data_IF_148552365348
#
_entry.id   IF_148552365348
#
_cell.length_a   1.000
_cell.length_b   1.000
_cell.length_c   1.000
_cell.angle_alpha   90.00
_cell.angle_beta   90.00
_cell.angle_gamma   90.00
#
_symmetry.space_group_name_H-M   'P 1'
#
loop_
_entity.id
_entity.type
_entity.pdbx_description
1 polymer ?
#
# COMPACT_ATOMS: atom_id res chain seq x y z
N UNK A 1 -24.43 -15.97 41.39
CA UNK A 1 -22.68 -16.85 41.59
C UNK A 1 -23.41 -17.61 39.99
N UNK A 2 -23.23 -17.39 38.87
CA UNK A 2 -24.07 -18.39 37.28
C UNK A 2 -23.07 -19.54 37.70
N UNK A 3 -23.69 -20.62 37.31
CA UNK A 3 -23.63 -22.30 37.13
C UNK A 3 -23.35 -22.18 35.58
N UNK A 4 -21.99 -23.01 35.17
CA UNK A 4 -21.92 -23.31 34.06
C UNK A 4 -22.00 -24.49 33.47
N UNK A 5 -22.70 -25.88 32.76
CA UNK A 5 -22.04 -26.84 32.60
C UNK A 5 -22.55 -27.00 30.93
N UNK A 6 -21.29 -27.60 30.29
CA UNK A 6 -21.32 -28.23 28.89
C UNK A 6 -21.94 -29.65 28.99
N UNK A 7 -22.68 -29.97 27.56
CA UNK A 7 -22.96 -31.09 27.12
C UNK A 7 -21.83 -32.30 27.06
N UNK A 8 -22.06 -33.71 27.09
CA UNK A 8 -21.53 -34.04 26.78
C UNK A 8 -21.98 -34.66 25.40
N UNK A 9 -21.06 -35.54 24.39
CA UNK A 9 -21.00 -35.87 22.88
C UNK A 9 -22.79 -36.49 22.72
N UNK A 10 -23.27 -37.14 23.40
CA UNK A 10 -24.86 -37.38 23.46
C UNK A 10 -25.36 -36.32 23.59
N UNK A 11 -25.39 -35.29 24.05
CA UNK A 11 -25.92 -33.98 24.58
C UNK A 11 -26.36 -34.00 25.61
N UNK A 12 -25.83 -35.05 26.57
CA UNK A 12 -26.87 -35.07 28.07
C UNK A 12 -26.02 -33.80 29.25
N UNK A 13 -26.48 -33.20 29.89
CA UNK A 13 -25.62 -32.45 30.70
C UNK A 13 -26.41 -32.48 32.28
N UNK A 14 -25.68 -31.97 33.17
CA UNK A 14 -25.56 -31.98 34.75
C UNK A 14 -25.17 -30.83 35.59
N UNK A 15 -26.44 -30.17 35.74
CA UNK A 15 -26.02 -28.88 36.50
C UNK A 15 -26.86 -28.62 38.11
N UNK A 16 -26.13 -28.39 39.04
CA UNK A 16 -26.47 -28.26 40.32
C UNK A 16 -27.47 -27.28 40.66
N UNK A 17 -28.74 -27.01 40.58
CA UNK A 17 -29.33 -26.11 40.64
C UNK A 17 -29.48 -25.45 42.60
N UNK A 18 -29.63 -24.44 43.18
CA UNK A 18 -29.43 -24.42 44.55
C UNK A 18 -30.99 -23.37 44.67
N UNK A 19 -31.99 -23.41 44.26
CA UNK A 19 -33.32 -22.75 44.43
C UNK A 19 -33.92 -23.21 43.16
N UNK A 20 -35.16 -23.50 43.88
CA UNK A 20 -36.41 -23.53 42.86
C UNK A 20 -36.80 -22.49 42.41
N UNK A 21 -37.04 -22.38 40.90
CA UNK A 21 -37.43 -21.55 40.08
C UNK A 21 -36.28 -20.52 39.15
N UNK A 22 -35.18 -21.34 39.42
CA UNK A 22 -33.88 -21.08 38.40
C UNK A 22 -34.06 -20.70 37.21
N UNK A 23 -33.51 -20.01 36.19
CA UNK A 23 -33.75 -20.05 34.98
C UNK A 23 -32.53 -20.15 34.35
N UNK A 24 -32.36 -21.59 33.67
CA UNK A 24 -31.39 -22.44 32.89
C UNK A 24 -31.92 -21.41 31.38
N UNK A 25 -30.26 -21.42 30.56
CA UNK A 25 -30.02 -20.23 29.67
C UNK A 25 -29.41 -21.41 28.44
N UNK A 26 -29.74 -21.94 27.70
CA UNK A 26 -29.35 -22.94 26.90
C UNK A 26 -28.96 -22.23 25.71
N UNK A 27 -27.29 -22.42 25.31
CA UNK A 27 -26.96 -21.69 24.15
C UNK A 27 -26.04 -22.48 23.41
N UNK A 28 -26.07 -22.85 21.81
CA UNK A 28 -24.95 -23.52 21.29
C UNK A 28 -24.89 -22.21 20.22
N UNK A 29 -23.48 -22.43 19.20
CA UNK A 29 -23.15 -21.76 18.00
C UNK A 29 -24.18 -22.16 16.79
N UNK A 30 -24.49 -20.98 16.47
CA UNK A 30 -25.77 -21.13 15.27
C UNK A 30 -27.71 -21.69 15.92
N UNK A 31 -27.53 -21.24 16.63
CA UNK A 31 -28.94 -21.84 18.01
C UNK A 31 -29.43 -20.84 17.83
N UNK A 32 -30.72 -20.48 18.33
CA UNK A 32 -31.48 -19.62 19.23
C UNK A 32 -31.22 -19.88 20.55
N UNK A 33 -30.90 -18.76 21.60
CA UNK A 33 -30.79 -19.02 22.72
C UNK A 33 -32.34 -19.28 23.70
N UNK A 34 -32.38 -20.80 24.32
CA UNK A 34 -33.87 -20.80 24.98
C UNK A 34 -33.92 -20.75 26.34
N UNK A 35 -34.64 -20.05 27.51
CA UNK A 35 -34.78 -20.14 28.19
C UNK A 35 -35.49 -20.75 28.99
N UNK A 36 -35.17 -21.70 29.98
CA UNK A 36 -36.02 -22.61 30.49
C UNK A 36 -35.98 -22.42 32.03
N UNK A 37 -37.30 -22.16 32.46
CA UNK A 37 -37.32 -22.01 34.25
C UNK A 37 -37.17 -23.28 35.14
N UNK A 38 -36.27 -23.77 35.79
CA UNK A 38 -36.54 -24.97 36.58
C UNK A 38 -37.68 -25.06 37.77
N UNK A 39 -38.68 -26.01 37.54
CA UNK A 39 -39.53 -25.92 38.20
C UNK A 39 -39.05 -27.54 39.27
N UNK A 40 -39.81 -28.11 39.27
CA UNK A 40 -39.57 -29.85 40.38
C UNK A 40 -39.47 -30.42 39.55
N UNK A 41 -38.89 -30.61 38.41
CA UNK A 41 -38.41 -31.77 37.07
C UNK A 41 -36.98 -31.72 37.58
N UNK A 42 -36.95 -33.14 37.36
CA UNK A 42 -35.33 -33.58 37.48
C UNK A 42 -34.68 -33.81 36.43
N UNK A 43 -35.62 -33.80 35.38
CA UNK A 43 -34.69 -33.97 33.87
C UNK A 43 -35.87 -33.11 32.97
N UNK A 44 -34.96 -31.88 32.24
CA UNK A 44 -35.37 -30.88 31.32
C UNK A 44 -34.43 -31.17 29.64
N UNK A 45 -35.10 -31.97 28.82
CA UNK A 45 -34.87 -31.91 28.01
C UNK A 45 -35.31 -30.15 27.05
N UNK A 46 -34.24 -30.15 26.09
CA UNK A 46 -34.82 -28.48 25.17
C UNK A 46 -33.92 -28.80 23.97
N UNK A 47 -35.03 -28.75 23.11
CA UNK A 47 -34.72 -28.58 21.62
C UNK A 47 -34.40 -27.04 21.12
N UNK A 48 -33.30 -27.13 20.75
CA UNK A 48 -32.71 -25.47 20.11
C UNK A 48 -33.27 -25.95 18.96
N UNK A 49 -33.83 -24.39 18.17
CA UNK A 49 -33.99 -24.24 17.34
C UNK A 49 -32.65 -23.55 16.17
N UNK A 50 -32.45 -23.78 14.78
CA UNK A 50 -31.80 -23.31 14.59
C UNK A 50 -31.62 -21.54 13.94
N UNK A 51 -30.80 -21.14 14.38
CA UNK A 51 -30.82 -19.32 14.53
C UNK A 51 -30.58 -19.16 13.48
N UNK A 52 -31.69 -19.11 12.07
CA UNK A 52 -32.16 -18.53 10.76
C UNK A 52 -31.75 -17.05 10.07
N UNK A 53 -31.13 -16.27 11.77
CA UNK A 53 -30.49 -15.31 11.68
C UNK A 53 -29.37 -14.95 11.63
N UNK A 54 -28.90 -16.02 11.93
CA UNK A 54 -26.92 -16.45 12.17
C UNK A 54 -26.49 -15.32 10.34
N UNK A 55 -26.24 -14.17 10.44
CA UNK A 55 -25.55 -13.88 9.61
C UNK A 55 -25.90 -13.82 8.11
N UNK A 56 -27.09 -13.36 7.40
CA UNK A 56 -27.10 -13.27 6.38
C UNK A 56 -26.10 -12.33 5.97
N UNK A 57 -24.70 -13.03 5.11
CA UNK A 57 -24.12 -12.12 4.65
C UNK A 57 -24.10 -11.26 3.83
N UNK A 58 -24.10 -10.16 3.83
CA UNK A 58 -24.84 -8.85 3.21
C UNK A 58 -23.87 -8.09 2.38
N UNK A 59 -24.24 -8.04 0.88
CA UNK A 59 -23.27 -7.47 0.21
C UNK A 59 -23.20 -6.05 -0.11
N UNK A 60 -22.79 -5.42 0.17
CA UNK A 60 -22.86 -3.71 -0.16
C UNK A 60 -22.48 -3.40 -1.76
N UNK A 61 -23.56 -3.28 -2.66
CA UNK A 61 -23.46 -2.70 -3.96
C UNK A 61 -23.10 -1.50 -3.97
N UNK A 62 -23.18 -0.38 -3.50
CA UNK A 62 -22.82 0.72 -3.46
C UNK A 62 -24.02 1.64 -2.73
N UNK A 63 -25.41 0.91 -3.61
CA UNK A 63 -26.53 2.28 -3.98
C UNK A 63 -27.27 1.43 -3.18
N UNK A 64 -27.10 -0.31 -2.99
CA UNK A 64 -28.30 -1.43 -2.47
C UNK A 64 -27.57 -1.96 -1.29
N UNK A 65 -28.18 -2.99 -0.31
CA UNK A 65 -27.39 -3.53 0.39
C UNK A 65 -28.33 -5.19 0.01
N UNK A 66 -27.82 -5.86 -0.69
CA UNK A 66 -28.51 -7.30 -0.89
C UNK A 66 -27.54 -8.53 0.23
N UNK A 67 -28.81 -9.15 -0.08
CA UNK A 67 -28.20 -10.94 0.47
C UNK A 67 -27.07 -11.40 -0.39
N UNK A 68 -26.21 -11.72 -0.08
CA UNK A 68 -25.55 -12.57 -0.18
C UNK A 68 -25.87 -13.68 -1.99
N UNK A 69 -27.22 -13.88 -1.53
CA UNK A 69 -27.58 -14.91 -2.17
C UNK A 69 -28.55 -14.75 -3.36
N UNK A 70 -28.60 -13.13 -3.04
CA UNK A 70 -29.69 -12.29 -4.32
C UNK A 70 -28.44 -11.48 -4.63
N UNK A 71 -27.11 -11.85 -5.31
CA UNK A 71 -26.29 -10.90 -6.21
C UNK A 71 -26.20 -12.25 -6.83
N UNK A 72 -26.20 -11.69 -8.31
CA UNK A 72 -25.78 -12.93 -9.23
C UNK A 72 -24.71 -11.88 -10.15
N UNK A 73 -23.65 -12.89 -9.84
CA UNK A 73 -22.28 -12.12 -10.26
C UNK A 73 -21.34 -12.52 -9.42
N UNK A 74 -20.04 -12.60 -9.90
CA UNK A 74 -18.79 -12.61 -8.72
C UNK A 74 -18.53 -11.78 -7.64
N UNK A 75 -18.64 -11.61 -6.55
CA UNK A 75 -18.83 -10.32 -5.97
C UNK A 75 -17.75 -11.09 -4.37
N UNK A 76 -16.50 -10.24 -4.09
CA UNK A 76 -15.99 -10.54 -2.89
C UNK A 76 -15.88 -9.66 -1.95
N UNK A 77 -16.45 -9.64 -1.18
CA UNK A 77 -16.79 -8.72 0.44
C UNK A 77 -15.40 -9.11 1.45
N UNK A 78 -14.67 -8.39 2.08
CA UNK A 78 -13.31 -8.38 2.85
C UNK A 78 -13.65 -7.67 3.86
N UNK A 79 -13.85 -8.19 5.51
CA UNK A 79 -13.62 -7.22 6.03
C UNK A 79 -12.02 -6.21 6.43
N UNK A 80 -12.17 -5.27 6.87
CA UNK A 80 -11.15 -3.99 7.30
C UNK A 80 -10.49 -5.04 8.02
N UNK A 81 -10.98 -5.63 9.32
CA UNK A 81 -10.17 -6.05 10.09
C UNK A 81 -9.37 -7.31 9.71
N UNK A 82 -9.94 -7.93 8.95
CA UNK A 82 -9.38 -9.31 8.16
C UNK A 82 -7.75 -8.81 7.48
N UNK A 83 -8.13 -7.03 7.00
CA UNK A 83 -6.88 -7.92 5.99
C UNK A 83 -5.99 -6.09 6.61
N UNK A 84 -6.48 -5.71 7.63
CA UNK A 84 -5.42 -4.63 8.32
C UNK A 84 -4.13 -5.17 8.77
N UNK A 85 -2.98 -5.32 8.20
CA UNK A 85 -1.56 -5.57 8.61
C UNK A 85 -0.83 -4.10 9.33
N UNK A 86 0.09 -3.90 9.98
CA UNK A 86 0.76 -2.83 10.73
C UNK A 86 1.53 -1.97 9.53
N UNK A 87 1.89 -3.55 8.92
CA UNK A 87 2.83 -2.77 7.46
C UNK A 87 2.52 -1.82 6.54
N UNK A 88 1.36 -2.20 6.26
CA UNK A 88 0.81 -1.51 5.33
C UNK A 88 -0.03 -0.47 5.54
N UNK A 89 0.61 0.71 4.80
CA UNK A 89 -0.34 2.31 5.00
C UNK A 89 -0.98 2.30 3.96
N UNK A 90 -1.48 1.86 3.25
CA UNK A 90 -3.07 2.20 2.25
C UNK A 90 -3.92 0.71 1.64
N UNK A 91 -4.58 1.10 1.44
CA UNK A 91 -6.20 0.36 1.38
C UNK A 91 -5.71 -0.70 0.19
N UNK A 92 -4.69 0.11 -0.93
CA UNK A 92 -4.85 -1.33 -2.05
C UNK A 92 -3.78 -2.14 -1.82
N UNK A 93 -3.06 -1.87 -0.77
CA UNK A 93 -1.64 -3.23 -0.71
C UNK A 93 -2.57 -3.85 0.47
N UNK A 94 -3.39 -3.54 1.47
CA UNK A 94 -3.96 -4.19 1.76
C UNK A 94 -4.99 -5.41 1.18
N UNK A 95 -5.31 -5.32 0.01
CA UNK A 95 -6.14 -6.11 -0.97
C UNK A 95 -5.18 -6.62 -1.65
N UNK A 96 -3.78 -6.45 -1.37
CA UNK A 96 -2.84 -7.32 -2.59
C UNK A 96 -3.24 -9.23 -1.72
N UNK A 97 -3.28 -9.99 -2.85
CA UNK A 97 -3.45 -11.51 -2.39
C UNK A 97 -4.31 -12.17 -1.68
N UNK A 98 -5.36 -10.78 -1.16
CA UNK A 98 -6.92 -11.18 -0.43
C UNK A 98 -8.14 -11.53 -1.10
N UNK A 99 -8.33 -10.96 -2.75
CA UNK A 99 -9.23 -11.36 -3.47
C UNK A 99 -8.78 -11.79 -4.94
N UNK A 100 -9.68 -13.28 -4.92
CA UNK A 100 -8.95 -14.15 -5.74
C UNK A 100 -9.98 -13.18 -7.26
N UNK A 101 -8.92 -12.99 -8.40
CA UNK A 101 -8.92 -12.37 -9.75
C UNK A 101 -9.10 -10.80 -9.66
N UNK A 102 -7.91 -10.66 -8.66
CA UNK A 102 -7.49 -9.41 -8.60
C UNK A 102 -5.93 -8.95 -8.11
N UNK A 103 -5.00 -8.15 -9.28
CA UNK A 103 -3.48 -8.05 -8.69
C UNK A 103 -3.57 -7.11 -8.71
N UNK A 104 -2.77 -6.64 -7.67
CA UNK A 104 -1.68 -5.38 -6.89
C UNK A 104 -0.33 -5.51 -7.30
N UNK A 105 0.33 -4.65 -8.23
CA UNK A 105 1.45 -4.35 -8.29
C UNK A 105 1.86 -2.93 -7.88
N UNK A 106 3.12 -3.48 -6.84
CA UNK A 106 3.71 -2.16 -5.96
C UNK A 106 4.94 -2.12 -7.45
N UNK A 107 4.75 -0.67 -8.16
CA UNK A 107 5.43 0.01 -9.13
C UNK A 107 6.47 0.58 -8.78
N UNK A 108 6.50 1.64 -7.17
CA UNK A 108 7.59 2.10 -6.63
C UNK A 108 7.62 1.91 -5.07
N UNK A 109 9.32 2.12 -4.93
CA UNK A 109 8.83 1.90 -3.06
C UNK A 109 9.05 3.32 -2.13
N UNK A 110 8.57 4.06 -3.21
CA UNK A 110 8.00 5.48 -2.97
C UNK A 110 7.28 5.92 -1.58
N UNK A 111 6.90 6.53 -0.98
CA UNK A 111 6.10 6.69 0.37
C UNK A 111 4.62 7.45 -0.57
N UNK A 112 4.09 7.25 -0.09
CA UNK A 112 2.72 7.69 -1.04
C UNK A 112 1.66 7.52 -2.44
N UNK A 113 2.80 6.54 -2.89
CA UNK A 113 2.60 5.94 -4.28
C UNK A 113 1.41 4.74 -3.98
N UNK A 114 0.86 5.00 -5.08
CA UNK A 114 -0.37 3.91 -5.26
C UNK A 114 -0.15 2.58 -6.19
N UNK A 115 -0.37 1.55 -5.69
CA UNK A 115 -0.04 0.48 -6.31
C UNK A 115 -1.17 -0.09 -7.72
N UNK A 116 -0.29 -0.25 -8.91
CA UNK A 116 -1.59 -0.87 -10.10
C UNK A 116 -2.28 -1.88 -9.44
N UNK A 117 -3.59 -1.57 -9.40
CA UNK A 117 -4.85 -3.04 -9.81
C UNK A 117 -4.96 -3.12 -10.75
N UNK A 118 -5.23 -4.39 -10.79
CA UNK A 118 -5.94 -4.75 -11.85
C UNK A 118 -7.58 -5.90 -11.41
N UNK A 119 -8.65 -5.70 -12.33
CA UNK A 119 -9.22 -6.69 -11.93
C UNK A 119 -9.72 -7.57 -13.21
N UNK A 120 -9.63 -9.20 -12.61
CA UNK A 120 -9.59 -10.13 -14.01
C UNK A 120 -8.86 -9.75 -15.49
N UNK A 121 -7.61 -9.19 -15.21
CA UNK A 121 -6.72 -8.45 -16.33
C UNK A 121 -6.85 -7.14 -17.15
N UNK A 122 -6.70 -6.95 -17.77
CA UNK A 122 -6.77 -5.64 -19.03
C UNK A 122 -8.07 -5.66 -19.87
N UNK A 123 -9.23 -4.69 -19.74
CA UNK A 123 -9.86 -4.50 -20.76
C UNK A 123 -9.66 -3.39 -22.01
N UNK A 124 -8.66 -2.75 -21.83
CA UNK A 124 -8.28 -1.97 -22.94
C UNK A 124 -6.75 -1.79 -22.97
N UNK A 125 -6.26 -1.59 -23.92
CA UNK A 125 -4.92 -1.19 -24.03
C UNK A 125 -4.63 0.17 -24.17
N UNK A 126 -5.47 1.00 -24.51
CA UNK A 126 -5.22 2.49 -24.84
C UNK A 126 -5.69 3.37 -23.30
N UNK A 127 -6.89 2.80 -22.73
CA UNK A 127 -7.79 3.23 -21.78
C UNK A 127 -7.57 2.87 -20.80
N UNK A 128 -7.97 3.61 -19.59
CA UNK A 128 -8.21 3.88 -17.95
C UNK A 128 -8.31 2.18 -18.18
N UNK A 129 -7.02 1.72 -17.16
CA UNK A 129 -7.55 0.31 -17.09
C UNK A 129 -7.63 0.05 -15.19
N UNK A 130 -7.55 0.84 -14.68
CA UNK A 130 -7.75 0.89 -13.15
C UNK A 130 -9.54 0.91 -12.73
N UNK A 131 -9.59 0.12 -12.03
CA UNK A 131 -11.04 -0.03 -10.97
C UNK A 131 -11.65 1.08 -10.34
N UNK A 132 -13.38 1.29 -10.76
CA UNK A 132 -13.49 2.69 -10.39
C UNK A 132 -13.80 2.47 -8.48
N UNK A 133 -13.83 3.57 -8.26
CA UNK A 133 -13.80 3.18 -6.23
C UNK A 133 -14.94 3.81 -6.20
N UNK A 134 -15.74 3.36 -5.22
CA UNK A 134 -16.78 4.00 -5.00
C UNK A 134 -16.91 4.05 -3.39
N UNK A 135 -17.21 4.93 -2.68
CA UNK A 135 -16.82 5.45 -0.92
C UNK A 135 -18.38 5.40 -0.92
N UNK A 136 -18.96 4.36 0.51
CA UNK A 136 -20.39 4.93 0.82
C UNK A 136 -21.40 5.03 -0.42
N UNK A 137 -21.41 4.41 -1.29
CA UNK A 137 -22.36 5.04 -2.73
C UNK A 137 -21.85 5.90 -3.40
N UNK A 138 -20.89 6.93 -2.96
CA UNK A 138 -20.47 8.16 -4.01
C UNK A 138 -19.03 7.65 -4.41
N UNK A 139 -19.20 7.66 -6.07
CA UNK A 139 -18.10 7.35 -6.89
C UNK A 139 -17.03 8.43 -6.84
N UNK A 140 -15.46 8.34 -6.57
CA UNK A 140 -15.16 9.10 -6.65
C UNK A 140 -14.53 9.47 -7.64
N UNK A 141 -13.86 11.09 -8.22
CA UNK A 141 -13.41 11.25 -9.01
C UNK A 141 -12.04 10.51 -9.27
N UNK A 142 -10.97 11.08 -10.87
CA UNK A 142 -9.58 10.33 -10.80
C UNK A 142 -9.31 12.14 -10.39
N UNK A 143 -7.95 11.89 -9.25
CA UNK A 143 -7.78 12.68 -8.77
C UNK A 143 -6.92 14.31 -10.02
N UNK A 144 -6.66 13.61 -10.91
CA UNK A 144 -6.34 14.32 -12.05
C UNK A 144 -6.72 13.42 -13.13
N UNK A 145 -7.66 14.19 -13.67
CA UNK A 145 -8.11 14.39 -15.40
C UNK A 145 -6.75 14.69 -16.38
N UNK A 146 -5.94 13.71 -16.07
CA UNK A 146 -4.72 13.79 -17.44
C UNK A 146 -5.34 13.15 -18.50
N UNK A 147 -4.97 14.00 -20.03
CA UNK A 147 -4.74 13.13 -21.23
C UNK A 147 -4.05 12.51 -21.37
N UNK A 148 -4.49 11.30 -21.93
CA UNK A 148 -4.28 9.69 -21.89
C UNK A 148 -2.30 9.78 -22.78
N UNK A 149 -2.45 11.01 -23.52
CA UNK A 149 -1.44 11.49 -24.46
C UNK A 149 0.24 11.25 -23.39
N UNK A 150 -0.14 12.17 -22.46
CA UNK A 150 1.40 12.33 -21.86
C UNK A 150 1.81 10.91 -21.20
N UNK A 151 3.03 10.39 -21.75
CA UNK A 151 4.00 9.23 -21.42
C UNK A 151 4.36 9.85 -20.04
N UNK A 152 4.51 11.17 -19.62
CA UNK A 152 4.28 11.09 -18.13
C UNK A 152 3.56 10.96 -17.03
N UNK A 153 2.55 10.51 -17.75
CA UNK A 153 0.81 10.59 -16.41
C UNK A 153 1.14 9.64 -15.54
N UNK A 154 1.78 8.14 -15.79
CA UNK A 154 1.61 6.77 -14.94
C UNK A 154 2.87 7.34 -14.21
N UNK A 155 3.94 7.86 -13.92
CA UNK A 155 4.61 8.17 -13.14
C UNK A 155 4.24 9.31 -12.43
N UNK A 156 3.20 10.26 -12.87
CA UNK A 156 2.68 11.44 -11.85
C UNK A 156 1.48 10.80 -11.12
N UNK A 157 0.78 9.78 -12.17
CA UNK A 157 -0.52 9.41 -11.04
C UNK A 157 -0.06 8.42 -9.96
N UNK A 158 1.41 7.56 -10.17
CA UNK A 158 1.97 7.00 -9.06
C UNK A 158 2.32 7.98 -7.99
N UNK A 159 2.68 9.34 -8.28
CA UNK A 159 3.19 9.74 -7.09
C UNK A 159 2.12 11.11 -6.54
N UNK A 160 1.05 11.13 -7.19
CA UNK A 160 -0.23 11.83 -6.91
C UNK A 160 -0.61 10.81 -6.13
N UNK A 161 -0.92 9.62 -6.02
CA UNK A 161 -1.46 8.79 -5.11
C UNK A 161 -3.25 8.87 -5.93
N UNK A 162 -3.63 7.25 -5.49
CA UNK A 162 -5.15 6.89 -6.24
C UNK A 162 -6.38 7.66 -5.49
N UNK A 163 -6.92 7.77 -6.27
CA UNK A 163 -8.66 8.19 -5.63
C UNK A 163 -9.05 7.88 -4.06
N UNK A 164 -8.69 7.46 -3.86
CA UNK A 164 -8.55 6.90 -2.25
C UNK A 164 -7.26 7.75 -1.04
N UNK A 165 -6.99 8.66 -1.62
CA UNK A 165 -5.65 8.40 -0.75
C UNK A 165 -6.01 9.39 0.08
N UNK A 166 -7.31 10.18 0.25
CA UNK A 166 -7.78 10.82 1.46
C UNK A 166 -8.17 9.69 2.25
N UNK A 167 -8.68 8.37 2.32
CA UNK A 167 -9.54 7.95 3.38
C UNK A 167 -8.33 7.12 3.93
N UNK A 168 -8.50 7.58 5.57
CA UNK A 168 -7.87 6.55 6.51
C UNK A 168 -8.63 4.88 6.48
N UNK A 169 -7.52 4.07 6.33
CA UNK A 169 -8.07 2.39 6.37
C UNK A 169 -8.55 2.47 7.71
N UNK A 170 -8.47 2.92 9.39
CA UNK A 170 -9.00 2.41 10.03
C UNK A 170 -10.63 3.20 10.11
N UNK A 171 -10.82 3.91 9.40
CA UNK A 171 -12.40 4.24 8.92
C UNK A 171 -13.28 3.11 8.40
N UNK A 172 -12.49 2.29 7.23
CA UNK A 172 -13.30 1.11 7.16
C UNK A 172 -14.04 0.37 7.68
N UNK A 173 -15.23 -0.28 7.21
CA UNK A 173 -15.79 -1.88 7.71
C UNK A 173 -15.36 -2.48 6.79
N UNK A 174 -15.64 -2.43 5.22
CA UNK A 174 -15.64 -3.63 4.40
C UNK A 174 -15.56 -3.26 3.41
N UNK A 175 -14.95 -3.75 2.49
CA UNK A 175 -14.41 -3.83 1.18
C UNK A 175 -15.04 -4.33 0.29
N UNK A 176 -15.88 -4.35 -0.80
CA UNK A 176 -16.18 -5.05 -1.81
C UNK A 176 -16.27 -5.10 -3.04
N UNK A 177 -15.13 -6.34 -3.99
CA UNK A 177 -14.65 -6.03 -5.14
C UNK A 177 -15.82 -6.48 -5.67
N UNK A 178 -16.75 -5.70 -6.83
CA UNK A 178 -17.20 -6.56 -7.77
C UNK A 178 -16.70 -6.56 -9.08
N UNK A 179 -16.53 -7.94 -9.46
CA UNK A 179 -15.62 -8.15 -10.64
C UNK A 179 -16.27 -8.77 -12.10
N UNK A 180 -17.52 -8.34 -12.19
CA UNK A 180 -18.62 -9.22 -13.20
C UNK A 180 -19.32 -8.06 -13.59
N UNK A 181 -19.54 -8.09 -14.97
CA UNK A 181 -20.71 -7.07 -15.34
C UNK A 181 -21.87 -6.64 -14.70
N UNK A 182 -22.31 -7.91 -14.66
CA UNK A 182 -23.73 -7.91 -13.96
C UNK A 182 -23.64 -7.18 -13.11
N UNK A 183 -22.81 -7.43 -11.65
CA UNK A 183 -22.28 -6.41 -10.92
C UNK A 183 -22.12 -5.39 -10.74
N UNK A 184 -21.32 -5.30 -11.98
CA UNK A 184 -21.17 -2.99 -12.39
C UNK A 184 -21.96 -2.55 -12.44
N UNK A 185 -23.08 -3.47 -13.51
CA UNK A 185 -23.66 -2.54 -14.65
C UNK A 185 -24.69 -1.20 -13.94
N UNK A 186 -24.56 -1.16 -12.50
CA UNK A 186 -25.43 0.02 -11.80
C UNK A 186 -24.42 1.28 -12.01
N UNK A 187 -23.42 1.04 -12.27
CA UNK A 187 -21.95 2.03 -12.22
C UNK A 187 -22.14 2.46 -13.86
N UNK A 188 -22.51 1.61 -15.09
CA UNK A 188 -22.20 1.97 -16.40
C UNK A 188 -20.90 1.85 -16.73
N UNK A 189 -20.83 2.53 -18.09
CA UNK A 189 -19.05 2.39 -18.86
C UNK A 189 -17.69 2.78 -17.79
N UNK A 190 -18.11 3.64 -17.06
CA UNK A 190 -17.07 3.84 -15.75
C UNK A 190 -16.61 2.41 -15.32
N UNK A 191 -17.17 1.14 -15.07
CA UNK A 191 -16.99 0.61 -14.47
C UNK A 191 -16.33 -0.77 -15.48
N UNK A 192 -16.62 -0.81 -16.51
CA UNK A 192 -15.76 -1.88 -16.84
C UNK A 192 -15.03 -2.71 -16.40
N UNK A 193 -13.55 -2.11 -15.92
CA UNK A 193 -12.72 -2.32 -15.10
C UNK A 193 -13.18 -3.36 -13.88
N UNK A 194 -14.08 -3.26 -13.93
CA UNK A 194 -14.45 -3.54 -12.30
C UNK A 194 -14.86 -2.64 -11.41
N UNK A 195 -15.15 -2.68 -10.18
CA UNK A 195 -15.71 -1.72 -9.03
C UNK A 195 -15.08 -2.09 -7.61
N UNK A 196 -14.72 -1.38 -7.07
CA UNK A 196 -14.13 -1.47 -5.53
C UNK A 196 -14.70 -0.73 -4.76
N UNK A 197 -15.96 -1.15 -4.42
CA UNK A 197 -16.58 -0.06 -3.28
C UNK A 197 -16.33 -0.58 -1.84
N UNK A 198 -16.13 0.68 -1.29
CA UNK A 198 -15.60 0.79 0.19
C UNK A 198 -16.90 1.11 1.00
N UNK A 199 -17.29 0.55 2.45
CA UNK A 199 -18.43 1.10 3.18
C UNK A 199 -17.90 1.06 4.52
N UNK A 200 -18.12 2.40 4.88
CA UNK A 200 -16.92 3.33 6.38
C UNK A 200 -17.96 2.58 7.44
N UNK A 201 -16.81 2.59 8.99
CA UNK A 201 -17.81 2.52 9.57
C UNK A 201 -18.92 3.40 10.10
N UNK A 202 -19.37 3.11 10.86
CA UNK A 202 -20.93 3.75 11.23
C UNK A 202 -21.19 3.69 12.92
N UNK A 203 -21.77 4.63 13.59
CA UNK A 203 -22.33 4.81 14.69
C UNK A 203 -23.27 3.04 14.90
N UNK A 204 -23.13 2.92 16.25
CA UNK A 204 -24.03 1.75 16.72
C UNK A 204 -24.97 2.41 17.71
N UNK A 205 -26.49 1.87 17.88
CA UNK A 205 -26.87 2.48 19.08
C UNK A 205 -26.54 1.31 20.07
N UNK A 206 -25.30 1.61 20.78
CA UNK A 206 -25.02 1.24 22.06
C UNK A 206 -24.03 2.46 22.91
N UNK A 207 -23.59 2.35 23.94
CA UNK A 207 -23.41 3.06 24.53
C UNK A 207 -21.61 3.43 23.53
N UNK A 208 -21.36 4.99 24.59
CA UNK A 208 -20.30 5.64 23.32
C UNK A 208 -19.10 5.07 23.75
N UNK A 209 -18.46 4.33 22.56
CA UNK A 209 -17.08 3.73 22.59
C UNK A 209 -15.86 5.17 22.32
N UNK A 210 -14.53 4.94 22.94
CA UNK A 210 -13.40 5.66 22.44
C UNK A 210 -12.66 4.60 21.97
N UNK A 211 -11.88 4.80 20.85
CA UNK A 211 -10.91 3.99 20.34
C UNK A 211 -10.00 4.83 19.62
N UNK A 212 -8.60 4.24 20.13
CA UNK A 212 -7.31 4.43 19.47
C UNK A 212 -6.45 3.47 19.39
N UNK A 213 -5.90 4.61 18.21
CA UNK A 213 -5.11 2.98 17.48
C UNK A 213 -3.66 3.54 17.06
N UNK A 214 -2.41 3.05 17.40
CA UNK A 214 -1.20 3.50 17.38
C UNK A 214 -0.07 2.57 16.71
N UNK A 215 0.04 2.53 15.26
CA UNK A 215 1.09 1.83 15.01
C UNK A 215 2.58 2.68 14.45
N UNK A 216 3.49 2.27 15.25
CA UNK A 216 5.38 2.29 14.79
C UNK A 216 5.49 1.17 14.09
N UNK A 217 6.53 2.26 13.49
CA UNK A 217 7.32 1.11 12.00
C UNK A 217 8.49 1.66 11.83
N UNK A 218 9.71 0.98 12.19
CA UNK A 218 10.90 1.04 12.27
C UNK A 218 11.65 0.13 10.57
N UNK A 219 12.25 0.93 9.81
CA UNK A 219 12.60 0.28 8.45
C UNK A 219 14.52 0.38 8.86
N UNK A 220 15.28 -0.52 8.57
CA UNK A 220 16.20 0.25 8.74
C UNK A 220 16.93 -0.26 6.82
N UNK A 221 17.67 1.18 6.71
CA UNK A 221 18.42 1.47 5.60
C UNK A 221 18.85 0.17 4.94
N UNK A 222 18.98 -0.06 3.51
CA UNK A 222 19.43 -1.36 2.97
C UNK A 222 20.97 -0.86 2.63
N UNK A 223 21.95 -2.22 2.52
CA UNK A 223 23.25 -1.78 2.91
C UNK A 223 23.73 -2.94 1.72
N UNK A 224 25.18 -3.06 1.24
CA UNK A 224 25.85 -3.78 0.09
C UNK A 224 25.62 -5.25 0.43
N UNK A 225 25.79 -5.96 1.92
CA UNK A 225 25.83 -6.69 2.79
C UNK A 225 24.54 -7.59 2.18
N UNK A 226 23.33 -7.00 1.79
CA UNK A 226 21.43 -7.30 1.05
C UNK A 226 21.92 -7.89 0.03
N UNK A 227 22.57 -7.45 -0.45
CA UNK A 227 22.89 -7.69 -1.51
C UNK A 227 24.45 -8.10 -2.67
N UNK A 228 24.44 -9.05 -3.47
CA UNK A 228 25.24 -9.53 -4.10
C UNK A 228 26.28 -8.45 -5.35
N UNK A 229 26.53 -7.28 -4.60
CA UNK A 229 27.22 -6.45 -5.69
C UNK A 229 28.38 -6.29 -5.14
N UNK A 230 29.34 -6.33 -6.60
CA UNK A 230 30.50 -5.79 -6.76
C UNK A 230 31.09 -4.91 -5.43
N UNK A 231 32.03 -4.72 -5.32
CA UNK A 231 33.27 -3.65 -4.57
C UNK A 231 34.00 -3.65 -6.07
N UNK A 232 34.63 -1.99 -5.86
CA UNK A 232 35.36 -1.51 -6.82
C UNK A 232 36.54 -2.27 -7.31
N UNK A 233 37.34 -3.12 -6.59
CA UNK A 233 38.74 -4.10 -6.38
C UNK A 233 38.16 -5.28 -7.88
N UNK A 234 36.65 -5.94 -7.10
CA UNK A 234 35.99 -7.05 -7.45
C UNK A 234 35.37 -6.53 -9.43
N UNK A 235 35.25 -4.86 -9.33
CA UNK A 235 34.61 -4.98 -10.20
C UNK A 235 35.68 -4.67 -11.13
N UNK A 236 37.02 -4.21 -11.40
CA UNK A 236 37.88 -3.74 -11.86
C UNK A 236 38.44 -5.52 -12.66
N UNK A 237 38.55 -6.34 -11.40
CA UNK A 237 39.00 -8.38 -11.93
C UNK A 237 37.77 -8.22 -13.05
N UNK A 238 36.63 -8.06 -12.90
CA UNK A 238 35.55 -8.72 -13.47
C UNK A 238 36.26 -7.74 -15.06
N UNK A 239 36.20 -6.87 -14.96
CA UNK A 239 36.42 -6.16 -16.00
C UNK A 239 37.86 -6.60 -16.88
N UNK A 240 39.24 -6.74 -16.63
CA UNK A 240 39.93 -7.48 -17.23
C UNK A 240 40.07 -8.93 -17.48
N UNK A 241 39.20 -9.94 -16.54
CA UNK A 241 38.93 -11.31 -17.31
C UNK A 241 37.61 -10.97 -18.49
N UNK A 242 37.13 -10.08 -18.33
CA UNK A 242 36.38 -9.76 -19.37
C UNK A 242 37.03 -9.21 -20.61
N UNK A 243 38.09 -8.38 -20.61
CA UNK A 243 38.33 -8.14 -21.50
C UNK A 243 39.73 -8.90 -21.93
N UNK A 244 40.34 -9.98 -21.24
CA UNK A 244 41.33 -11.12 -21.57
C UNK A 244 40.07 -12.18 -22.33
N UNK A 245 38.75 -12.40 -22.02
CA UNK A 245 37.90 -13.33 -22.64
C UNK A 245 37.75 -12.71 -24.25
N UNK A 246 37.80 -11.06 -24.44
CA UNK A 246 37.74 -10.83 -25.76
C UNK A 246 35.53 -9.96 -25.72
N UNK A 247 35.72 -9.63 -24.53
CA UNK A 247 34.14 -8.75 -24.77
C UNK A 247 34.61 -7.38 -24.98
N UNK A 248 33.43 -7.19 -26.08
CA UNK A 248 34.04 -5.44 -26.41
C UNK A 248 32.46 -4.93 -25.46
N UNK A 249 33.43 -4.00 -25.30
CA UNK A 249 32.10 -3.05 -24.70
C UNK A 249 31.62 -1.79 -25.55
N UNK A 250 30.71 -2.37 -26.48
CA UNK A 250 29.41 -1.04 -26.88
C UNK A 250 29.54 0.50 -26.71
N UNK A 251 29.25 0.34 -25.15
CA UNK A 251 28.85 1.07 -24.74
C UNK A 251 29.54 1.91 -23.07
N UNK A 252 30.73 1.86 -23.42
CA UNK A 252 31.83 2.24 -22.58
C UNK A 252 31.06 3.79 -21.56
N UNK A 253 31.18 3.89 -20.68
CA UNK A 253 30.49 5.36 -19.95
C UNK A 253 31.92 6.51 -20.56
N UNK A 254 31.80 7.40 -20.88
CA UNK A 254 32.68 8.52 -21.44
C UNK A 254 33.59 8.95 -20.61
N UNK A 255 33.49 8.81 -19.24
CA UNK A 255 34.73 9.33 -18.69
C UNK A 255 35.55 8.52 -18.24
N UNK A 256 36.55 8.49 -18.66
CA UNK A 256 37.61 7.87 -18.93
C UNK A 256 38.64 7.46 -17.67
N UNK A 257 38.47 8.18 -16.92
CA UNK A 257 39.14 8.20 -15.65
C UNK A 257 38.50 7.35 -14.13
N UNK A 258 37.08 7.48 -14.42
CA UNK A 258 36.33 6.54 -13.27
C UNK A 258 35.67 4.92 -13.74
N UNK A 259 36.21 4.63 -14.55
CA UNK A 259 36.01 3.10 -15.14
C UNK A 259 37.07 2.71 -16.13
N UNK A 260 37.07 1.19 -15.64
CA UNK A 260 38.47 0.44 -15.59
C UNK A 260 38.94 0.43 -17.52
N UNK A 261 37.55 0.04 -18.05
CA UNK A 261 37.42 0.19 -19.60
C UNK A 261 38.01 1.86 -20.41
N UNK A 262 37.45 3.10 -19.21
CA UNK A 262 37.67 3.93 -20.27
C UNK A 262 39.48 4.53 -19.83
N UNK A 263 40.15 3.73 -18.77
CA UNK A 263 41.32 4.14 -18.19
C UNK A 263 41.80 3.36 -19.67
N UNK A 264 42.02 2.16 -20.16
CA UNK A 264 42.51 1.48 -20.84
C UNK A 264 42.00 1.78 -22.25
N UNK A 265 41.23 2.64 -22.42
CA UNK A 265 40.36 3.28 -23.59
C UNK A 265 41.73 4.37 -24.05
N UNK A 266 42.11 5.47 -23.21
CA UNK A 266 43.43 6.75 -23.05
C UNK A 266 44.10 5.75 -23.14
N UNK A 267 45.03 4.67 -22.33
CA UNK A 267 45.91 4.52 -22.26
C UNK A 267 46.45 3.43 -23.50
N UNK A 268 45.61 2.81 -24.43
CA UNK A 268 45.80 2.17 -25.56
C UNK A 268 45.74 3.49 -26.54
N UNK A 269 45.26 4.63 -26.79
CA UNK A 269 44.90 5.71 -27.60
C UNK A 269 46.15 6.40 -27.47
N UNK A 270 47.27 6.17 -26.20
CA UNK A 270 48.19 6.72 -25.85
C UNK A 270 48.31 8.19 -25.64
N UNK A 271 47.00 8.62 -24.91
CA UNK A 271 46.65 9.80 -24.52
C UNK A 271 47.13 9.91 -22.90
N UNK A 272 47.38 8.92 -22.28
CA UNK A 272 47.95 8.42 -20.40
C UNK A 272 49.06 7.31 -20.74
N UNK A 273 49.82 7.67 -20.29
CA UNK A 273 51.81 6.45 -19.58
C UNK A 273 50.71 5.66 -19.52
N UNK A 274 51.62 4.24 -18.99
CA UNK A 274 51.32 3.78 -18.80
C UNK A 274 51.16 3.55 -16.95
N UNK A 275 52.33 4.16 -16.22
CA UNK A 275 52.11 4.73 -15.19
C UNK A 275 51.00 5.54 -14.82
N UNK A 276 50.69 6.05 -15.11
CA UNK A 276 49.42 6.89 -15.00
C UNK A 276 48.12 6.08 -15.20
N UNK A 277 47.91 5.29 -16.17
CA UNK A 277 47.05 4.40 -16.34
C UNK A 277 47.19 3.59 -14.62
N UNK A 278 48.08 2.57 -14.68
CA UNK A 278 48.27 2.27 -13.25
C UNK A 278 47.86 2.74 -11.92
N UNK A 279 48.25 3.68 -11.52
CA UNK A 279 47.84 4.81 -10.64
C UNK A 279 46.54 5.14 -10.98
N UNK A 280 46.16 5.27 -11.95
CA UNK A 280 44.39 5.60 -12.01
C UNK A 280 43.58 4.34 -11.52
N UNK A 281 44.18 2.96 -12.18
CA UNK A 281 43.38 1.97 -11.57
C UNK A 281 43.43 1.43 -10.12
N UNK A 282 44.75 1.50 -9.74
CA UNK A 282 44.78 1.53 -8.17
C UNK A 282 43.64 2.69 -7.61
N UNK A 283 43.91 3.78 -8.06
CA UNK A 283 42.64 5.01 -7.55
C UNK A 283 41.61 4.31 -7.17
N UNK A 284 41.27 4.27 -8.92
CA UNK A 284 39.77 3.35 -8.55
C UNK A 284 39.44 2.25 -8.14
N UNK A 285 40.23 0.99 -7.66
CA UNK A 285 40.17 0.06 -7.06
C UNK A 285 39.94 0.56 -5.39
N UNK A 286 40.23 2.01 -4.82
CA UNK A 286 40.34 2.20 -3.80
C UNK A 286 39.25 3.01 -3.55
N UNK A 287 38.37 3.57 -3.97
CA UNK A 287 37.44 4.15 -4.33
C UNK A 287 36.18 3.47 -4.04
N UNK A 288 35.39 3.01 -2.80
CA UNK A 288 34.25 2.34 -2.71
C UNK A 288 32.94 3.66 -2.29
N UNK A 289 32.49 3.92 -3.22
CA UNK A 289 31.50 5.26 -2.81
C UNK A 289 30.45 4.21 -1.76
N UNK A 290 29.66 4.07 -0.78
CA UNK A 290 28.43 3.35 -0.31
C UNK A 290 27.54 4.58 -0.96
N UNK A 291 27.03 4.26 -1.44
CA UNK A 291 25.60 4.99 -2.40
C UNK A 291 24.33 4.56 -1.51
N UNK A 292 24.21 3.44 -1.12
CA UNK A 292 22.87 3.36 -0.16
C UNK A 292 22.67 4.11 1.08
N UNK A 293 24.30 4.54 1.37
CA UNK A 293 24.50 5.51 2.66
C UNK A 293 24.26 6.89 2.30
N UNK A 294 24.29 7.39 0.99
CA UNK A 294 24.29 8.51 0.77
C UNK A 294 22.92 8.88 0.25
N UNK A 295 22.25 7.69 -0.22
CA UNK A 295 20.84 8.07 -1.04
C UNK A 295 19.66 7.48 -0.01
N UNK A 296 19.86 6.46 0.83
CA UNK A 296 18.95 6.24 2.15
C UNK A 296 19.36 6.20 3.19
N UNK A 297 18.13 5.92 4.15
CA UNK A 297 18.29 6.62 5.47
C UNK A 297 18.08 5.35 6.74
N UNK A 298 18.13 5.02 7.89
CA UNK A 298 16.91 4.37 8.61
C UNK A 298 15.62 5.56 8.40
N UNK A 299 14.30 4.77 8.44
CA UNK A 299 12.91 5.10 8.38
C UNK A 299 11.96 5.16 9.54
N UNK A 300 11.93 6.12 10.34
CA UNK A 300 10.18 5.90 11.35
C UNK A 300 9.22 6.14 10.76
N UNK A 301 7.86 6.02 10.78
CA UNK A 301 6.85 6.01 10.51
C UNK A 301 6.04 5.64 11.51
N UNK A 302 4.67 6.60 12.10
CA UNK A 302 3.63 6.33 12.97
C UNK A 302 2.23 6.97 12.24
N UNK A 303 1.09 6.18 12.83
CA UNK A 303 0.09 6.39 12.27
C UNK A 303 -0.83 6.37 13.62
N UNK A 304 -1.51 7.19 14.13
CA UNK A 304 -2.45 7.29 14.88
C UNK A 304 -4.05 7.50 14.86
N UNK A 305 -4.44 6.71 15.00
CA UNK A 305 -6.44 6.93 15.00
C UNK A 305 -6.74 6.90 16.08
N UNK A 306 -8.08 8.32 16.48
CA UNK A 306 -8.95 8.13 17.65
C UNK A 306 -10.04 8.11 16.75
N UNK A 307 -11.12 7.23 17.40
CA UNK A 307 -12.32 7.36 16.86
C UNK A 307 -13.55 7.18 18.50
N UNK A 308 -14.25 7.88 18.14
CA UNK A 308 -15.20 7.86 18.75
C UNK A 308 -16.51 6.99 18.02
N UNK A 309 -17.33 6.65 18.82
CA UNK A 309 -18.64 5.92 18.32
C UNK A 309 -19.81 5.79 19.47
N UNK A 310 -20.92 6.10 19.13
CA UNK A 310 -22.23 5.83 19.84
C UNK A 310 -23.20 6.15 19.27
N UNK A 311 -24.35 6.30 20.20
CA UNK A 311 -25.92 6.26 19.79
C UNK A 311 -26.42 6.02 20.38
N UNK A 312 -27.90 6.24 20.18
CA UNK A 312 -29.51 5.87 20.72
C UNK A 312 -30.34 4.94 19.82
N UNK A 313 -31.38 4.67 19.48
CA UNK A 313 -32.53 4.28 18.99
C UNK A 313 -32.86 5.27 17.70
N UNK A 314 -32.66 6.87 17.63
CA UNK A 314 -32.95 7.46 17.31
C UNK A 314 -31.94 8.40 16.42
N UNK A 315 -30.79 8.53 17.54
CA UNK A 315 -29.31 8.73 16.86
C UNK A 315 -28.48 8.34 16.65
N UNK A 316 -27.55 8.04 15.57
CA UNK A 316 -26.56 7.22 15.74
C UNK A 316 -25.28 7.98 15.51
N UNK A 317 -23.77 7.92 15.74
CA UNK A 317 -23.04 9.17 15.20
C UNK A 317 -21.69 7.77 15.22
N UNK A 318 -20.46 8.48 14.53
CA UNK A 318 -19.02 7.52 14.36
C UNK A 318 -18.06 9.38 13.84
N UNK A 319 -17.63 9.76 15.12
CA UNK A 319 -16.67 10.79 14.50
C UNK A 319 -15.05 9.79 14.42
N UNK A 320 -14.27 10.33 13.59
CA UNK A 320 -12.51 9.76 13.53
C UNK A 320 -11.74 10.97 13.66
N UNK A 321 -10.18 10.73 13.75
CA UNK A 321 -9.41 11.44 13.30
C UNK A 321 -8.09 10.97 13.40
N UNK A 322 -7.45 10.88 12.06
CA UNK A 322 -6.67 10.17 11.82
C UNK A 322 -5.45 11.10 11.44
N UNK A 323 -4.41 10.76 11.85
CA UNK A 323 -2.59 11.39 11.81
C UNK A 323 -1.94 10.38 11.31
N UNK A 324 -1.11 10.82 10.34
CA UNK A 324 -0.17 9.32 9.56
C UNK A 324 1.25 10.14 9.12
N UNK A 325 2.58 9.93 9.61
CA UNK A 325 3.57 10.50 8.89
C UNK A 325 4.30 9.14 8.64
N UNK A 326 4.73 9.13 7.30
CA UNK A 326 5.63 8.08 6.72
C UNK A 326 7.04 8.56 6.54
N UNK A 327 8.02 8.08 6.61
CA UNK A 327 9.47 8.39 6.18
C UNK A 327 9.25 7.53 5.14
N UNK A 328 9.94 7.75 3.78
CA UNK A 328 10.44 6.63 3.30
C UNK A 328 12.02 6.02 3.66
N UNK A 329 12.79 5.16 3.20
CA UNK A 329 13.62 4.65 3.15
C UNK A 329 14.58 5.52 2.33
N UNK A 330 14.42 5.87 1.08
CA UNK A 330 15.07 6.73 0.52
C UNK A 330 15.16 8.20 1.21
N UNK A 331 15.80 8.45 1.06
CA UNK A 331 16.17 10.06 1.89
C UNK A 331 15.26 11.29 0.64
N UNK A 332 14.69 11.96 1.39
CA UNK A 332 13.69 13.14 0.76
C UNK A 332 12.43 12.53 0.09
N UNK A 333 11.46 11.34 0.52
CA UNK A 333 10.81 11.02 0.26
C UNK A 333 9.85 10.53 1.53
N UNK A 334 8.87 11.76 2.10
CA UNK A 334 7.89 11.73 2.97
C UNK A 334 6.27 11.85 2.57
N UNK A 335 5.81 11.58 3.42
CA UNK A 335 4.12 11.57 3.15
C UNK A 335 3.40 12.16 4.66
N UNK A 336 3.22 13.00 4.27
CA UNK A 336 2.51 13.12 5.65
C UNK A 336 0.67 13.18 5.77
N UNK A 337 -0.09 13.06 6.47
CA UNK A 337 -1.96 12.96 5.86
C UNK A 337 -2.48 13.08 7.39
N UNK A 338 -3.66 14.22 6.93
CA UNK A 338 -4.22 14.76 8.28
C UNK A 338 -5.80 14.53 7.88
N UNK A 339 -6.45 13.41 8.15
CA UNK A 339 -8.20 13.09 8.00
C UNK A 339 -9.07 13.06 9.43
N UNK A 340 -9.72 13.59 8.96
CA UNK A 340 -11.09 13.90 10.35
C UNK A 340 -12.22 13.44 9.10
N UNK A 341 -13.21 12.82 9.93
CA UNK A 341 -14.48 12.19 9.49
C UNK A 341 -15.73 12.38 10.70
N UNK A 342 -16.70 12.62 10.37
CA UNK A 342 -17.95 12.88 11.15
C UNK A 342 -19.12 11.98 10.15
N UNK A 343 -19.80 11.15 10.85
CA UNK A 343 -20.65 10.72 9.91
C UNK A 343 -22.04 10.68 11.54
N UNK A 344 -23.11 11.25 10.65
CA UNK A 344 -24.53 11.29 12.15
C UNK A 344 -25.29 10.30 11.57
N UNK A 345 -26.29 9.46 11.46
CA UNK A 345 -27.38 8.63 10.79
C UNK A 345 -28.72 8.88 12.18
N UNK A 346 -29.55 10.00 11.71
CA UNK A 346 -30.55 10.63 12.60
C UNK A 346 -32.10 9.32 11.89
N UNK A 347 -32.94 8.98 12.72
CA UNK A 347 -33.93 8.13 12.57
C UNK A 347 -34.80 9.46 12.88
N UNK A 348 -35.53 9.90 11.86
CA UNK A 348 -36.88 11.07 12.19
C UNK A 348 -37.93 10.18 12.34
N UNK A 349 -38.14 9.23 11.51
CA UNK A 349 -39.62 8.16 11.67
C UNK A 349 -38.74 6.84 11.46
N UNK A 350 -39.66 5.82 12.05
CA UNK A 350 -39.25 4.70 11.43
C UNK A 350 -39.15 4.19 9.54
N UNK A 351 -39.87 5.23 9.01
CA UNK A 351 -39.72 5.04 7.78
C UNK A 351 -38.71 6.29 7.18
N UNK A 352 -38.66 7.11 7.98
CA UNK A 352 -37.25 7.82 7.28
C UNK A 352 -35.88 8.14 7.75
N UNK A 353 -35.02 7.82 7.78
CA UNK A 353 -33.86 7.38 8.07
C UNK A 353 -32.64 8.85 7.28
N UNK A 354 -32.05 9.77 8.31
CA UNK A 354 -31.30 10.71 7.05
C UNK A 354 -29.75 10.39 8.16
N UNK A 355 -28.81 10.25 6.76
CA UNK A 355 -27.47 9.98 6.98
C UNK A 355 -26.58 10.98 6.46
N UNK A 356 -25.53 12.02 7.03
CA UNK A 356 -24.85 12.86 6.95
C UNK A 356 -22.91 12.15 7.21
N UNK A 357 -22.97 12.90 6.31
CA UNK A 357 -21.42 12.32 6.27
C UNK A 357 -20.14 13.87 5.74
N UNK A 358 -19.71 13.98 6.70
CA UNK A 358 -18.80 15.04 6.53
C UNK A 358 -16.99 14.13 6.70
N UNK A 359 -16.74 14.78 5.81
CA UNK A 359 -14.50 14.12 5.37
C UNK A 359 -14.23 15.31 5.28
N UNK A 360 -12.75 15.41 5.59
CA UNK A 360 -11.64 15.96 5.37
C UNK A 360 -10.82 15.27 5.24
N UNK A 361 -9.60 16.06 4.31
CA UNK A 361 -8.06 15.42 4.32
C UNK A 361 -7.19 16.02 3.95
N UNK A 362 -5.88 16.59 4.83
CA UNK A 362 -4.69 17.12 4.29
C UNK A 362 -3.58 15.82 3.88
N UNK A 363 -3.36 15.98 2.83
CA UNK A 363 -2.27 15.45 2.00
C UNK A 363 -0.90 16.10 1.64
N UNK A 364 -0.03 15.57 2.54
CA UNK A 364 1.44 16.64 2.11
C UNK A 364 2.57 15.20 1.16
N UNK A 365 2.74 15.61 0.43
CA UNK A 365 4.22 13.94 -0.16
C UNK A 365 4.79 15.49 -0.67
N UNK A 366 6.38 14.80 -0.08
CA UNK A 366 7.73 15.06 -0.93
C UNK A 366 8.20 14.12 -1.13
N UNK A 367 9.09 14.35 -2.45
CA UNK A 367 9.77 13.76 -3.04
C UNK A 367 10.69 14.41 -4.22
N UNK A 368 11.07 13.23 -5.33
CA UNK A 368 12.07 13.83 -6.21
C UNK A 368 10.92 13.91 -7.21
N UNK A 369 11.72 14.47 -8.39
CA UNK A 369 11.43 14.49 -9.98
C UNK A 369 10.97 13.17 -10.13
N UNK A 370 10.15 12.99 -11.25
CA UNK A 370 9.51 11.30 -12.03
C UNK A 370 11.03 11.22 -12.60
N UNK A 371 11.24 9.85 -12.64
CA UNK A 371 12.63 9.07 -13.22
C UNK A 371 13.54 9.13 -11.98
N UNK A 372 13.97 9.68 -11.51
CA UNK A 372 14.91 9.61 -10.28
C UNK A 372 14.66 8.87 -9.08
N UNK A 373 15.09 7.82 -9.38
CA UNK A 373 15.41 6.19 -9.05
C UNK A 373 16.51 6.57 -8.05
N UNK A 374 16.41 6.51 -6.72
CA UNK A 374 17.92 6.49 -5.75
C UNK A 374 18.02 5.16 -5.62
N UNK A 375 16.85 4.18 -5.18
CA UNK A 375 17.42 2.61 -5.31
C UNK A 375 18.33 1.84 -6.56
N UNK A 376 17.66 2.31 -7.71
CA UNK A 376 18.05 1.65 -8.80
C UNK A 376 19.30 1.98 -8.80
N UNK A 377 19.45 3.45 -8.55
CA UNK A 377 20.84 3.79 -9.08
C UNK A 377 22.15 3.25 -8.19
N UNK A 378 21.88 3.14 -6.69
CA UNK A 378 22.28 2.37 -5.94
C UNK A 378 23.24 1.23 -5.92
N UNK A 379 21.74 0.52 -6.57
CA UNK A 379 22.19 -0.84 -7.22
C UNK A 379 22.62 -1.22 -8.08
N UNK A 380 22.65 0.11 -9.48
CA UNK A 380 23.00 -0.44 -10.70
C UNK A 380 24.41 0.40 -11.01
N UNK A 381 24.89 1.35 -9.99
CA UNK A 381 25.91 2.27 -10.10
C UNK A 381 27.41 1.19 -9.64
N UNK A 382 28.37 1.40 -9.72
CA UNK A 382 29.41 0.93 -9.39
C UNK A 382 30.10 1.87 -8.50
N UNK A 383 30.53 1.24 -7.48
CA UNK A 383 31.00 1.90 -6.37
C UNK A 383 32.52 2.82 -6.24
N UNK A 384 33.01 2.46 -7.43
CA UNK A 384 34.07 3.51 -8.03
C UNK A 384 33.68 4.76 -8.58
N UNK A 385 32.35 5.38 -9.08
CA UNK A 385 31.80 6.13 -9.01
C UNK A 385 31.77 7.03 -8.30
N UNK A 386 32.52 8.73 -7.92
CA UNK A 386 32.49 9.64 -6.75
C UNK A 386 31.08 10.22 -6.67
N UNK A 387 30.90 10.34 -5.15
CA UNK A 387 29.82 11.32 -5.51
C UNK A 387 30.11 12.53 -4.93
N UNK A 388 31.01 12.67 -4.63
CA UNK A 388 31.85 14.38 -4.21
C UNK A 388 33.46 14.52 -5.10
N UNK A 389 33.94 15.57 -5.46
CA UNK A 389 35.51 15.95 -5.94
C UNK A 389 36.17 15.71 -4.54
N UNK A 390 36.98 15.93 -5.06
CA UNK A 390 38.42 16.15 -3.91
C UNK A 390 38.25 17.14 -2.96
N UNK A 391 37.66 18.38 -3.24
CA UNK A 391 37.32 19.53 -2.53
C UNK A 391 36.09 19.07 -1.90
N UNK A 392 34.87 18.58 -2.41
CA UNK A 392 34.06 18.09 -1.76
C UNK A 392 32.37 18.83 -2.18
N UNK A 393 32.80 18.86 -3.44
CA UNK A 393 31.65 19.38 -4.73
C UNK A 393 31.05 17.85 -4.64
N UNK A 394 29.74 18.54 -5.25
CA UNK A 394 29.44 17.14 -5.37
C UNK A 394 29.89 16.53 -7.18
N UNK A 395 30.49 15.44 -7.66
CA UNK A 395 30.79 14.91 -8.83
C UNK A 395 29.96 14.80 -9.84
N UNK A 396 29.60 15.62 -11.02
CA UNK A 396 29.31 15.31 -11.90
C UNK A 396 29.28 14.37 -12.98
N UNK A 397 28.81 12.96 -13.26
CA UNK A 397 29.29 11.96 -14.12
C UNK A 397 29.17 12.66 -15.55
N UNK A 398 29.81 12.71 -16.64
CA UNK A 398 29.57 12.43 -17.77
C UNK A 398 28.18 11.19 -18.47
N UNK A 399 27.25 11.71 -18.70
CA UNK A 399 26.05 10.36 -19.62
C UNK A 399 26.20 10.98 -21.08
N UNK A 400 25.95 9.51 -21.46
CA UNK A 400 25.53 9.65 -23.24
C UNK A 400 23.57 10.21 -22.89
N UNK A 401 23.96 11.28 -23.66
CA UNK A 401 22.26 11.19 -23.61
C UNK A 401 21.52 10.61 -25.01
N UNK A 402 20.12 10.26 -24.90
CA UNK A 402 19.49 9.32 -25.62
C UNK A 402 19.44 9.80 -27.01
N UNK A 403 20.09 10.93 -27.30
CA UNK A 403 19.87 11.33 -28.75
C UNK A 403 21.15 12.35 -28.67
N UNK A 404 21.15 12.35 -30.73
CA UNK A 404 22.57 13.33 -31.14
C UNK A 404 22.64 14.58 -31.72
N UNK A 405 23.14 15.51 -31.49
CA UNK A 405 22.81 17.14 -32.04
C UNK A 405 23.97 16.90 -32.94
N UNK A 406 23.72 16.95 -34.31
CA UNK A 406 24.79 17.46 -35.66
C UNK A 406 25.26 16.26 -35.78
N UNK A 407 24.94 14.91 -35.65
CA UNK A 407 25.80 13.69 -35.30
C UNK A 407 26.87 13.36 -33.94
N UNK A 408 26.84 14.49 -33.53
CA UNK A 408 28.04 14.68 -32.26
C UNK A 408 27.17 13.98 -31.19
N UNK A 409 27.64 13.73 -30.25
CA UNK A 409 27.68 12.97 -29.63
C UNK A 409 27.01 13.66 -28.14
N UNK A 410 25.91 14.09 -27.47
CA UNK A 410 25.87 15.09 -26.18
C UNK A 410 26.29 14.29 -24.93
N UNK A 411 26.74 15.04 -24.00
CA UNK A 411 27.18 14.54 -23.09
C UNK A 411 26.34 15.17 -22.13
N UNK A 412 25.86 14.95 -20.73
CA UNK A 412 24.97 15.32 -19.80
C UNK A 412 25.98 15.06 -18.16
N UNK A 413 25.90 16.17 -17.79
CA UNK A 413 26.50 16.18 -16.65
C UNK A 413 25.05 15.49 -15.62
N UNK A 414 25.46 14.35 -14.85
CA UNK A 414 24.45 13.73 -13.74
C UNK A 414 25.21 13.63 -12.46
N UNK A 415 24.56 13.72 -11.73
CA UNK A 415 24.68 13.57 -10.42
C UNK A 415 23.29 12.94 -9.43
N UNK A 416 22.71 12.03 -9.11
CA UNK A 416 21.73 11.96 -8.24
C UNK A 416 21.87 12.46 -7.16
N UNK A 417 22.59 12.60 -6.25
CA UNK A 417 22.34 13.73 -5.23
C UNK A 417 21.52 14.79 -5.52
N UNK A 418 21.97 15.65 -6.73
CA UNK A 418 21.68 16.62 -7.51
C UNK A 418 20.34 16.84 -7.68
N UNK A 419 19.78 15.45 -8.31
CA UNK A 419 18.66 15.29 -9.00
C UNK A 419 17.70 14.60 -7.89
N UNK A 420 18.31 14.59 -6.65
CA UNK A 420 17.28 14.10 -5.80
C UNK A 420 16.58 15.88 -4.99
N UNK A 421 17.70 16.40 -5.20
CA UNK A 421 17.36 17.54 -4.24
C UNK A 421 15.95 18.67 -4.76
N UNK A 422 14.92 18.84 -3.71
CA UNK A 422 14.08 19.63 -3.99
C UNK A 422 13.79 20.59 -4.86
N UNK A 423 13.02 20.83 -5.73
CA UNK A 423 12.99 21.78 -6.83
C UNK A 423 11.70 22.56 -6.33
N UNK A 424 11.05 23.41 -5.24
CA UNK A 424 10.19 23.88 -5.32
C UNK A 424 9.15 24.59 -6.84
#
# INVERSE_FOLDING_TARGET
MLFRSTTDAEGKYSIFVPKKGATLIFSFVGMKTKEVVCGDKREINVTLEEDVQAMEEVVVTGYQTLRKSDVVGSVTTVKASDIMMPAYTSIDQMLQGRVAGMMVMNTSSRVGTSPKIRIRGTSTILGNQDPLWVVDGVIQPDPLPLNQNDMMVDDLKNILGNQISWLNPADIETITVLKDASATAIYGSKAANGVIVITTKRGQTDRMTVNYNGTFSFRTRPHYGLFNLMNSEERIQFSREAFAAGAVYQNVPVESLNTYEGIMTLFYAKQISKEEAEMAIQRLGQTNTDWFKLLTRNSFSHNHNLSISGGSEKIVYNASLGYSDQAGVEKDNDAKNLSGRINVGIELHPKVRVDMSLIGSVNRTWGYAAGVNPLEYATSTSRSVLAYDDVGNQYFQKMRANYRYNENLVLLGFNILNEMQHRD
#
